data_IF_155843456727
#
_entry.id   IF_155843456727
#
_cell.length_a   1.000
_cell.length_b   1.000
_cell.length_c   1.000
_cell.angle_alpha   90.00
_cell.angle_beta   90.00
_cell.angle_gamma   90.00
#
_symmetry.space_group_name_H-M   'P 1'
#
loop_
_entity.id
_entity.type
_entity.pdbx_description
1 polymer ?
#
# COMPACT_ATOMS: atom_id res chain seq x y z
N UNK A 1 -30.15 -11.91 -4.61
CA UNK A 1 -30.95 -12.84 -4.02
C UNK A 1 -30.57 -14.22 -4.07
N UNK A 2 -29.54 -14.79 -3.32
CA UNK A 2 -28.83 -16.37 -3.31
C UNK A 2 -29.94 -16.78 -2.48
N UNK A 3 -30.27 -18.02 -3.01
CA UNK A 3 -31.09 -19.41 -2.28
C UNK A 3 -29.71 -20.27 -1.64
N UNK A 4 -30.17 -20.50 0.19
CA UNK A 4 -28.72 -21.28 0.36
C UNK A 4 -29.02 -22.46 -0.10
N UNK A 5 -27.58 -22.46 -0.77
CA UNK A 5 -26.85 -23.44 -1.79
C UNK A 5 -26.83 -24.53 -0.73
N UNK A 6 -27.30 -25.99 -1.15
CA UNK A 6 -27.16 -27.16 -1.08
C UNK A 6 -25.35 -27.35 -0.51
N UNK A 7 -25.23 -28.22 0.44
CA UNK A 7 -23.93 -28.97 0.19
C UNK A 7 -23.10 -29.26 -0.40
N UNK A 8 -23.92 -30.04 -1.05
CA UNK A 8 -23.55 -30.64 -2.79
C UNK A 8 -23.19 -29.93 -3.59
N UNK A 9 -23.76 -28.43 -4.08
CA UNK A 9 -23.79 -27.52 -4.79
C UNK A 9 -22.55 -26.73 -4.64
N UNK A 10 -22.11 -26.55 -2.88
CA UNK A 10 -21.10 -25.87 -3.07
C UNK A 10 -19.34 -26.84 -2.81
N UNK A 11 -19.94 -28.08 -2.64
CA UNK A 11 -19.16 -28.74 -3.35
C UNK A 11 -18.34 -28.97 -4.46
N UNK A 12 -19.75 -28.97 -5.61
CA UNK A 12 -19.52 -28.99 -7.28
C UNK A 12 -18.84 -27.86 -7.82
N UNK A 13 -18.93 -26.74 -7.31
CA UNK A 13 -18.47 -25.09 -7.45
C UNK A 13 -16.94 -25.64 -6.97
N UNK A 14 -16.81 -25.98 -6.01
CA UNK A 14 -15.43 -25.99 -5.46
C UNK A 14 -14.80 -26.95 -6.06
N UNK A 15 -15.39 -28.15 -6.41
CA UNK A 15 -14.84 -28.90 -7.23
C UNK A 15 -14.07 -28.62 -8.88
N UNK A 16 -15.16 -27.84 -9.42
CA UNK A 16 -15.31 -26.62 -10.85
C UNK A 16 -14.04 -26.18 -10.34
N UNK A 17 -13.62 -24.88 -9.12
CA UNK A 17 -12.71 -24.13 -9.22
C UNK A 17 -11.39 -25.00 -8.78
N UNK A 18 -11.36 -26.30 -8.11
CA UNK A 18 -9.77 -27.00 -8.09
C UNK A 18 -10.04 -27.32 -9.69
N UNK A 19 -10.42 -27.81 -10.34
CA UNK A 19 -10.21 -28.03 -11.42
C UNK A 19 -9.51 -27.28 -12.72
N UNK A 20 -9.74 -25.65 -11.97
CA UNK A 20 -9.01 -24.50 -13.41
C UNK A 20 -7.85 -24.32 -12.62
N UNK A 21 -7.01 -24.96 -13.51
CA UNK A 21 -5.80 -24.52 -13.28
C UNK A 21 -5.06 -23.27 -13.37
N UNK A 22 -5.66 -22.43 -14.60
CA UNK A 22 -5.18 -21.09 -14.46
C UNK A 22 -5.92 -20.00 -13.21
N UNK A 23 -7.15 -20.13 -12.42
CA UNK A 23 -7.35 -19.97 -11.23
C UNK A 23 -6.63 -20.30 -10.16
N UNK A 24 -5.68 -22.04 -10.03
CA UNK A 24 -4.98 -22.36 -8.84
C UNK A 24 -3.86 -21.59 -9.26
N UNK A 25 -2.84 -21.28 -10.34
CA UNK A 25 -1.94 -20.57 -10.60
C UNK A 25 -2.37 -19.60 -10.15
N UNK A 26 -3.00 -18.48 -10.55
CA UNK A 26 -3.47 -16.87 -9.76
C UNK A 26 -3.38 -17.12 -8.44
N UNK A 27 -3.75 -18.05 -7.46
CA UNK A 27 -4.38 -17.89 -6.10
C UNK A 27 -2.27 -17.71 -5.78
N UNK A 28 -1.89 -18.90 -6.43
CA UNK A 28 -0.51 -19.55 -5.86
C UNK A 28 0.28 -17.90 -6.35
N UNK A 29 0.64 -17.14 -7.36
CA UNK A 29 1.23 -15.86 -7.69
C UNK A 29 0.76 -15.06 -6.47
N UNK A 30 -0.66 -14.65 -6.31
CA UNK A 30 -0.86 -13.69 -4.88
C UNK A 30 -0.21 -14.05 -4.00
N UNK A 31 -0.31 -15.33 -3.52
CA UNK A 31 -0.14 -15.74 -2.09
C UNK A 31 1.49 -15.44 -2.13
N UNK A 32 2.10 -15.91 -3.34
CA UNK A 32 3.79 -15.42 -3.35
C UNK A 32 4.11 -14.34 -3.36
N UNK A 33 3.61 -13.53 -4.30
CA UNK A 33 3.64 -11.54 -3.64
C UNK A 33 3.49 -11.16 -2.83
N UNK A 34 2.37 -11.55 -1.82
CA UNK A 34 2.10 -11.22 -0.51
C UNK A 34 3.20 -11.56 0.38
N UNK A 35 3.49 -12.60 0.14
CA UNK A 35 4.67 -13.65 1.08
C UNK A 35 5.67 -13.04 0.84
N UNK A 36 6.19 -12.41 -0.38
CA UNK A 36 7.51 -11.22 -0.83
C UNK A 36 7.14 -9.99 -0.09
N UNK A 37 6.36 -9.54 -0.23
CA UNK A 37 5.86 -8.24 0.43
C UNK A 37 5.74 -8.05 1.33
N UNK A 38 5.53 -9.31 2.67
CA UNK A 38 5.66 -9.40 4.39
C UNK A 38 6.97 -9.37 4.65
N UNK A 39 7.77 -9.74 3.75
CA UNK A 39 9.11 -10.16 4.11
C UNK A 39 9.99 -8.51 3.68
N UNK A 40 9.84 -7.96 2.46
CA UNK A 40 10.33 -6.62 2.00
C UNK A 40 10.24 -5.81 2.57
N UNK A 41 9.11 -5.34 2.83
CA UNK A 41 8.55 -4.24 3.00
C UNK A 41 8.82 -3.84 4.77
N UNK A 42 9.08 -4.21 5.85
CA UNK A 42 9.85 -4.70 6.86
C UNK A 42 11.18 -3.87 6.69
N UNK A 43 11.55 -5.18 6.13
CA UNK A 43 13.15 -4.45 5.56
C UNK A 43 13.36 -3.24 4.89
N UNK A 44 12.66 -3.01 3.95
CA UNK A 44 12.94 -1.43 3.36
C UNK A 44 12.46 -0.53 4.59
N UNK A 45 11.52 -0.50 5.68
CA UNK A 45 11.04 0.22 6.83
C UNK A 45 12.15 0.01 7.66
N UNK A 46 12.78 -0.67 7.88
CA UNK A 46 14.11 -0.60 8.64
C UNK A 46 15.01 -0.08 7.76
N UNK A 47 15.31 0.20 6.73
CA UNK A 47 16.31 0.25 6.08
C UNK A 47 16.36 2.36 5.73
N UNK A 48 14.97 2.46 5.80
CA UNK A 48 14.47 3.78 5.00
C UNK A 48 14.94 5.07 6.29
N UNK A 49 16.14 5.32 6.06
CA UNK A 49 16.90 6.89 6.05
C UNK A 49 16.02 7.97 5.33
N UNK A 50 15.02 7.42 4.10
CA UNK A 50 14.55 8.31 3.29
C UNK A 50 13.74 9.21 4.22
N UNK A 51 12.93 8.88 5.20
CA UNK A 51 11.80 9.23 5.94
C UNK A 51 12.27 10.18 6.63
N UNK A 52 13.95 10.42 6.67
CA UNK A 52 14.24 11.48 7.36
C UNK A 52 13.95 13.03 7.17
N UNK A 53 13.81 13.14 5.62
CA UNK A 53 13.84 14.61 4.78
C UNK A 53 12.61 14.51 4.72
N UNK A 54 11.35 14.63 4.89
CA UNK A 54 9.99 14.17 5.36
C UNK A 54 9.67 15.04 6.37
N UNK A 55 8.90 16.31 6.10
CA UNK A 55 8.13 16.43 7.23
C UNK A 55 7.51 15.25 8.51
N UNK A 56 7.71 15.67 9.63
CA UNK A 56 7.30 14.68 10.60
C UNK A 56 5.78 13.84 10.38
N UNK A 57 5.04 15.01 10.10
CA UNK A 57 3.49 14.36 9.49
C UNK A 57 3.32 13.63 8.61
N UNK A 58 4.16 14.01 7.11
CA UNK A 58 4.23 13.03 5.98
C UNK A 58 4.99 11.96 6.63
N UNK A 59 6.15 11.65 7.16
CA UNK A 59 6.48 10.40 7.58
C UNK A 59 5.44 9.70 8.38
N UNK A 60 4.76 9.99 9.47
CA UNK A 60 3.92 9.47 9.96
C UNK A 60 2.76 8.87 9.13
N UNK A 61 2.25 9.57 7.88
CA UNK A 61 1.31 8.95 7.27
C UNK A 61 1.91 7.85 6.17
N UNK A 62 3.06 8.17 5.92
CA UNK A 62 3.71 6.86 5.23
C UNK A 62 4.15 5.91 5.93
N UNK A 63 4.34 5.95 7.24
CA UNK A 63 4.47 4.19 8.03
C UNK A 63 2.88 3.77 8.17
N UNK A 64 2.18 4.60 8.53
CA UNK A 64 0.93 4.16 8.57
C UNK A 64 0.49 3.64 7.30
N UNK A 65 0.67 4.31 5.95
CA UNK A 65 -0.31 3.64 5.08
C UNK A 65 1.34 2.11 4.84
N UNK A 66 2.36 2.28 5.41
CA UNK A 66 3.07 0.76 4.91
C UNK A 66 2.57 -0.29 5.59
N UNK A 67 1.96 0.03 7.11
CA UNK A 67 1.81 -0.76 8.02
C UNK A 67 0.55 -1.38 7.32
N UNK A 68 -0.56 -0.59 7.02
CA UNK A 68 -1.77 -1.28 6.42
C UNK A 68 -1.82 -2.29 4.75
N UNK A 69 -0.68 -1.56 4.25
CA UNK A 69 -0.61 -2.99 3.05
C UNK A 69 0.41 -3.67 4.06
N UNK A 70 0.93 -4.35 5.10
CA UNK A 70 1.58 -5.19 5.76
C UNK A 70 0.20 -6.06 5.94
N UNK A 71 -0.67 -5.55 6.87
CA UNK A 71 -2.11 -6.04 6.95
C UNK A 71 -2.96 -6.29 5.81
N UNK A 72 -2.92 -6.20 4.94
CA UNK A 72 -3.30 -6.37 3.63
C UNK A 72 -2.77 -7.91 2.73
N UNK A 73 -1.28 -8.01 3.28
CA UNK A 73 -0.48 -8.88 2.90
C UNK A 73 -0.84 -10.10 3.59
N UNK A 74 -0.66 -9.82 4.85
CA UNK A 74 -1.55 -10.92 5.75
C UNK A 74 -2.41 -11.28 5.31
N UNK A 75 -3.73 -10.76 5.61
CA UNK A 75 -5.15 -11.07 4.80
C UNK A 75 -5.02 -11.64 3.55
N UNK A 76 -4.14 -11.56 2.62
CA UNK A 76 -4.11 -12.03 1.19
C UNK A 76 -3.44 -13.58 1.73
N UNK A 77 -2.21 -13.22 2.56
CA UNK A 77 -1.67 -14.87 2.83
C UNK A 77 -2.64 -16.16 3.77
N UNK A 78 -3.12 -15.42 4.30
CA UNK A 78 -4.44 -16.44 5.03
C UNK A 78 -5.52 -16.97 3.67
N UNK A 79 -6.26 -15.75 3.56
CA UNK A 79 -7.55 -16.23 2.09
C UNK A 79 -6.52 -17.12 1.25
N UNK A 80 -5.49 -17.04 0.36
CA UNK A 80 -4.90 -17.92 -0.67
C UNK A 80 -4.55 -18.73 -0.61
N UNK A 81 -3.58 -19.13 0.86
CA UNK A 81 -3.48 -20.41 1.49
C UNK A 81 -4.41 -21.09 2.10
N UNK A 82 -5.18 -20.97 2.65
CA UNK A 82 -6.69 -21.27 3.16
C UNK A 82 -6.99 -22.32 1.72
N UNK A 83 -8.12 -21.50 0.66
CA UNK A 83 -8.31 -21.75 -0.28
C UNK A 83 -7.40 -22.96 -1.10
N UNK A 84 -6.04 -22.20 -1.25
CA UNK A 84 -4.98 -23.39 -2.20
C UNK A 84 -4.71 -24.90 -1.47
N UNK A 85 -4.79 -24.63 -0.07
CA UNK A 85 -4.36 -25.98 0.82
C UNK A 85 -5.67 -26.71 0.77
N UNK A 86 -7.23 -25.90 0.43
CA UNK A 86 -8.49 -26.78 -0.08
C UNK A 86 -8.69 -27.23 -0.78
N UNK A 87 -7.86 -26.90 -2.27
CA UNK A 87 -8.29 -27.30 -3.41
C UNK A 87 -7.28 -28.22 -3.88
N UNK A 88 -6.14 -28.12 -3.52
CA UNK A 88 -4.84 -29.11 -3.82
C UNK A 88 -4.79 -30.43 -2.86
N UNK A 89 -4.33 -30.04 -1.43
CA UNK A 89 -3.74 -30.77 -0.66
C UNK A 89 -4.74 -31.91 0.07
N UNK A 90 -6.15 -30.77 0.16
CA UNK A 90 -7.05 -31.94 0.74
C UNK A 90 -8.02 -32.68 -0.08
N UNK A 91 -8.18 -32.13 -0.99
CA UNK A 91 -8.72 -32.60 -2.47
C UNK A 91 -7.80 -33.66 -2.83
N UNK A 92 -6.58 -33.91 -2.80
CA UNK A 92 -5.53 -35.03 -2.72
C UNK A 92 -5.43 -35.99 -2.09
N UNK A 93 -5.70 -35.75 -0.83
CA UNK A 93 -5.73 -36.63 0.58
C UNK A 93 -6.96 -37.45 0.79
N UNK A 94 -8.04 -36.81 0.21
CA UNK A 94 -9.48 -37.29 0.34
C UNK A 94 -9.57 -38.51 -1.29
N UNK A 95 -8.65 -37.53 -2.12
CA UNK A 95 -8.50 -38.81 -3.03
C UNK A 95 -8.53 -40.16 -3.08
N UNK A 96 -7.08 -39.92 -2.25
CA UNK A 96 -6.59 -41.54 -2.10
C UNK A 96 -7.50 -42.11 -0.73
N UNK A 97 -7.64 -41.62 0.03
CA UNK A 97 -8.81 -42.48 1.14
C UNK A 97 -9.43 -43.65 0.68
N UNK A 98 -9.49 -44.48 0.77
CA UNK A 98 -10.71 -45.27 0.15
C UNK A 98 -12.34 -45.23 0.91
N UNK A 99 -12.25 -44.53 1.61
CA UNK A 99 -13.41 -43.76 2.47
C UNK A 99 -14.18 -42.87 1.48
N UNK A 100 -15.55 -43.27 1.43
CA UNK A 100 -16.81 -43.29 1.11
C UNK A 100 -17.13 -41.68 0.99
N UNK A 101 -16.50 -40.46 0.77
CA UNK A 101 -16.47 -38.99 1.43
C UNK A 101 -17.59 -38.47 0.28
N UNK A 102 -18.71 -37.41 0.71
CA UNK A 102 -19.80 -36.56 0.05
C UNK A 102 -19.37 -35.75 -0.32
N UNK A 103 -18.27 -35.48 -0.02
CA UNK A 103 -17.35 -34.15 -0.60
C UNK A 103 -15.63 -33.91 -0.37
N UNK A 104 -15.49 -34.11 -1.83
CA UNK A 104 -13.87 -34.23 -1.86
C UNK A 104 -13.03 -32.93 -1.24
N UNK A 105 -13.92 -31.56 -1.15
CA UNK A 105 -13.21 -30.59 -0.76
C UNK A 105 -14.25 -29.71 -0.36
N UNK A 106 -14.57 -29.72 1.15
CA UNK A 106 -15.51 -29.31 2.53
C UNK A 106 -15.36 -27.85 2.43
N UNK A 107 -16.70 -27.34 2.00
CA UNK A 107 -17.16 -25.57 2.30
C UNK A 107 -16.55 -25.24 3.78
N UNK A 108 -16.10 -23.77 3.83
CA UNK A 108 -15.35 -23.21 4.22
C UNK A 108 -16.47 -22.30 5.21
N UNK A 109 -16.85 -22.58 6.88
CA UNK A 109 -18.12 -21.46 7.57
C UNK A 109 -17.19 -20.28 7.29
N UNK A 110 -18.48 -19.32 7.20
CA UNK A 110 -18.76 -17.91 7.25
C UNK A 110 -17.90 -17.16 7.98
N UNK A 111 -18.12 -17.64 9.27
CA UNK A 111 -17.69 -16.93 10.28
C UNK A 111 -15.52 -17.10 10.34
N UNK A 112 -15.12 -18.03 9.21
CA UNK A 112 -13.89 -18.41 8.99
C UNK A 112 -13.56 -17.66 7.90
N UNK A 113 -14.13 -17.59 6.76
CA UNK A 113 -14.10 -17.21 5.74
C UNK A 113 -14.32 -15.34 5.38
N UNK A 114 -15.46 -14.87 6.74
CA UNK A 114 -15.68 -13.04 6.45
C UNK A 114 -14.57 -11.92 6.83
N UNK A 115 -14.12 -12.84 8.44
CA UNK A 115 -12.99 -11.79 8.77
C UNK A 115 -11.77 -12.42 8.20
N UNK A 116 -11.42 -13.13 7.62
CA UNK A 116 -10.20 -12.98 7.08
C UNK A 116 -10.16 -12.47 5.40
N UNK A 117 -11.39 -12.51 5.01
CA UNK A 117 -11.24 -11.72 3.87
C UNK A 117 -11.77 -10.43 3.95
N UNK A 118 -11.88 -10.21 5.21
CA UNK A 118 -12.38 -8.61 5.74
C UNK A 118 -10.92 -8.01 6.36
N UNK A 119 -9.85 -8.46 6.74
CA UNK A 119 -8.62 -8.20 6.94
C UNK A 119 -7.96 -7.66 5.92
N UNK A 120 -7.80 -8.86 4.72
CA UNK A 120 -7.53 -8.58 3.05
C UNK A 120 -7.91 -6.98 2.96
N UNK A 121 -9.56 -6.67 2.91
CA UNK A 121 -9.92 -5.38 2.42
C UNK A 121 -10.00 -4.22 3.31
N UNK A 122 -9.68 -4.39 4.65
CA UNK A 122 -9.54 -3.30 5.84
C UNK A 122 -7.77 -3.20 5.34
N UNK A 123 -6.75 -3.60 5.14
CA UNK A 123 -5.45 -3.14 4.95
C UNK A 123 -5.73 -2.32 3.36
N UNK A 124 -6.69 -2.95 2.50
CA UNK A 124 -6.96 -2.14 1.11
C UNK A 124 -7.14 -0.68 1.42
N UNK A 125 -8.56 -0.62 1.87
CA UNK A 125 -9.24 0.35 2.69
C UNK A 125 -8.06 1.41 3.37
N UNK A 126 -7.78 0.80 4.54
CA UNK A 126 -7.22 1.48 5.11
C UNK A 126 -5.52 2.20 4.31
N UNK A 127 -4.77 2.12 3.20
CA UNK A 127 -4.27 2.43 2.64
C UNK A 127 -4.47 3.65 1.61
N UNK A 128 -5.69 3.69 0.97
CA UNK A 128 -6.52 4.17 0.24
C UNK A 128 -6.86 5.40 0.97
N UNK A 129 -7.46 5.41 2.11
CA UNK A 129 -7.61 6.71 2.85
C UNK A 129 -5.88 7.14 3.43
N UNK A 130 -4.98 6.59 4.17
CA UNK A 130 -4.01 6.72 4.19
C UNK A 130 -2.95 8.06 3.44
N UNK A 131 -2.89 7.49 1.94
CA UNK A 131 -2.98 8.33 0.69
C UNK A 131 -3.34 9.51 0.96
N UNK A 132 -4.68 9.60 0.62
CA UNK A 132 -5.92 10.51 0.69
C UNK A 132 -5.44 11.40 1.64
N UNK A 133 -5.29 11.05 3.07
CA UNK A 133 -4.70 11.84 4.28
C UNK A 133 -3.79 12.76 4.26
N UNK A 134 -2.51 11.40 2.95
CA UNK A 134 -1.24 12.20 2.62
C UNK A 134 -0.87 13.45 1.74
N UNK A 135 -2.44 13.32 0.85
CA UNK A 135 -2.26 14.12 -0.50
C UNK A 135 -3.07 15.47 0.50
N UNK A 136 -4.02 15.45 1.26
CA UNK A 136 -4.83 16.35 1.92
C UNK A 136 -3.64 17.60 2.74
N UNK A 137 -2.43 16.81 3.40
CA UNK A 137 -1.62 17.06 4.36
C UNK A 137 -0.68 17.76 3.38
N UNK A 138 -0.15 17.42 1.94
CA UNK A 138 0.57 18.13 1.00
C UNK A 138 0.02 19.31 0.36
N UNK A 139 -1.55 19.15 0.51
CA UNK A 139 -2.16 20.01 -0.16
C UNK A 139 -2.16 21.10 0.64
N UNK A 140 -2.78 20.99 2.14
CA UNK A 140 -2.58 22.28 3.39
C UNK A 140 -1.22 22.63 3.74
N UNK A 141 -0.21 21.58 3.16
CA UNK A 141 1.47 22.48 3.52
C UNK A 141 1.36 23.53 2.15
N UNK A 142 1.23 23.17 1.17
CA UNK A 142 1.33 23.97 -0.38
C UNK A 142 0.17 25.40 -0.05
N UNK A 143 -0.58 25.20 0.52
CA UNK A 143 -1.64 26.34 0.30
C UNK A 143 -1.32 27.48 2.32
N UNK A 144 -1.04 26.74 2.81
CA UNK A 144 -1.27 27.75 4.22
C UNK A 144 0.45 27.33 4.64
N UNK A 145 1.40 27.41 3.89
CA UNK A 145 2.94 27.25 4.08
C UNK A 145 3.50 27.97 5.70
N UNK A 146 2.91 29.44 5.70
CA UNK A 146 3.36 30.01 7.13
C UNK A 146 2.53 29.37 8.68
N UNK A 147 1.75 28.90 8.44
CA UNK A 147 0.72 27.88 9.68
C UNK A 147 1.38 26.72 9.80
N UNK A 148 1.44 25.73 8.65
CA UNK A 148 2.19 24.78 8.69
C UNK A 148 3.41 24.72 9.37
N UNK A 149 4.46 25.43 9.42
CA UNK A 149 5.91 25.02 10.20
C UNK A 149 5.23 25.47 11.79
N UNK A 150 4.76 26.12 12.29
CA UNK A 150 4.06 26.19 13.49
C UNK A 150 3.35 24.79 14.13
N UNK A 151 2.56 24.08 13.05
CA UNK A 151 1.85 22.76 13.64
C UNK A 151 3.01 21.50 13.29
N UNK A 152 3.86 20.92 14.24
CA UNK A 152 4.34 20.61 14.57
C UNK A 152 3.78 18.97 14.16
N UNK A 153 3.52 17.84 14.49
CA UNK A 153 2.96 16.64 14.37
C UNK A 153 1.28 16.53 14.68
N UNK A 154 0.63 17.60 14.42
CA UNK A 154 -0.81 17.59 15.05
C UNK A 154 -1.67 17.18 13.96
N UNK A 155 -1.36 18.14 12.44
CA UNK A 155 -2.00 17.87 11.02
C UNK A 155 -2.02 15.97 11.05
N UNK A 156 -0.97 15.64 11.39
CA UNK A 156 -0.47 13.98 10.76
C UNK A 156 -1.12 13.35 11.64
N UNK A 157 -1.38 13.46 12.96
CA UNK A 157 -2.01 12.64 13.64
C UNK A 157 -3.30 12.87 13.87
N UNK A 158 -4.05 13.89 13.62
CA UNK A 158 -5.78 14.30 13.21
C UNK A 158 -5.77 13.55 11.97
N UNK A 159 -5.30 13.67 10.99
CA UNK A 159 -5.67 13.24 10.08
C UNK A 159 -5.35 11.42 9.56
N UNK A 160 -4.54 11.09 10.62
CA UNK A 160 -4.22 9.57 10.25
C UNK A 160 -5.80 9.09 11.60
N UNK A 161 -5.83 9.58 12.51
CA UNK A 161 -6.94 9.34 13.58
C UNK A 161 -8.16 9.37 12.43
N UNK A 162 -8.36 10.42 11.77
CA UNK A 162 -9.74 10.32 11.06
C UNK A 162 -9.51 8.87 10.20
N UNK A 163 -8.76 9.05 9.39
CA UNK A 163 -8.50 7.83 8.09
C UNK A 163 -8.85 7.01 9.24
N UNK A 164 -8.09 6.28 9.98
CA UNK A 164 -8.44 5.46 10.93
C UNK A 164 -10.22 4.83 11.35
N UNK A 165 -10.72 6.11 12.01
CA UNK A 165 -12.13 5.94 12.57
C UNK A 165 -12.90 5.77 10.59
N UNK A 166 -12.64 6.53 10.13
CA UNK A 166 -13.59 6.28 8.76
C UNK A 166 -13.49 4.67 8.82
N UNK A 167 -12.29 4.16 8.37
CA UNK A 167 -11.79 2.77 7.39
C UNK A 167 -12.40 1.83 8.85
N UNK A 168 -12.37 2.16 10.33
CA UNK A 168 -12.50 0.94 11.21
C UNK A 168 -14.29 1.54 11.41
N UNK A 169 -15.05 2.05 11.05
CA UNK A 169 -16.40 2.24 10.86
C UNK A 169 -16.96 1.47 9.82
N UNK A 170 -16.23 2.00 8.58
CA UNK A 170 -16.84 1.53 7.42
C UNK A 170 -16.71 -0.12 7.33
N UNK A 171 -15.61 -0.63 7.70
CA UNK A 171 -15.47 -1.71 8.16
C UNK A 171 -16.11 -2.65 8.82
N UNK A 172 -16.62 -2.23 9.88
CA UNK A 172 -17.54 -2.61 11.02
C UNK A 172 -18.64 -3.09 10.34
N UNK A 173 -19.63 -1.90 9.94
CA UNK A 173 -20.83 -1.83 9.60
C UNK A 173 -20.86 -2.70 8.30
N UNK A 174 -19.60 -3.06 7.86
CA UNK A 174 -19.92 -4.31 6.16
C UNK A 174 -19.91 -5.45 7.33
N UNK A 175 -18.84 -5.54 8.59
CA UNK A 175 -19.08 -6.91 9.00
C UNK A 175 -20.22 -7.39 9.78
N UNK A 176 -21.00 -6.36 10.50
CA UNK A 176 -22.64 -6.74 10.97
C UNK A 176 -23.09 -6.98 10.23
N UNK A 177 -23.29 -6.30 8.67
CA UNK A 177 -24.28 -6.69 7.43
C UNK A 177 -23.73 -8.29 7.21
N UNK A 178 -22.84 -8.91 7.57
CA UNK A 178 -22.92 -10.38 6.45
C UNK A 178 -23.89 -11.34 7.30
N UNK A 179 -24.02 -12.27 6.74
CA UNK A 179 -24.75 -13.40 6.76
C UNK A 179 -23.73 -14.21 6.93
N UNK A 180 -23.53 -14.73 8.58
CA UNK A 180 -22.34 -15.96 8.93
C UNK A 180 -23.19 -17.13 9.23
N UNK A 181 -24.11 -17.28 8.48
CA UNK A 181 -24.96 -18.72 8.81
C UNK A 181 -25.00 -19.58 7.40
N UNK A 182 -24.80 -18.88 6.21
CA UNK A 182 -23.95 -18.95 4.93
C UNK A 182 -22.93 -19.49 5.17
N UNK A 183 -23.15 -20.78 4.57
CA UNK A 183 -21.34 -21.61 3.94
C UNK A 183 -21.33 -21.18 2.27
N UNK A 184 -19.66 -21.23 2.61
CA UNK A 184 -18.75 -20.52 1.05
C UNK A 184 -18.10 -21.64 0.74
N UNK A 185 -18.10 -21.61 -0.52
CA UNK A 185 -17.03 -22.83 -1.54
C UNK A 185 -15.90 -22.24 -1.54
N UNK A 186 -15.59 -20.72 -1.52
CA UNK A 186 -14.19 -20.14 -1.67
C UNK A 186 -14.06 -18.80 0.03
N UNK A 187 -12.58 -18.58 0.15
CA UNK A 187 -12.70 -17.22 1.14
C UNK A 187 -12.96 -16.12 0.44
N UNK A 188 -14.42 -15.84 0.40
CA UNK A 188 -14.99 -14.66 0.23
C UNK A 188 -15.67 -14.17 1.04
N UNK A 189 -16.28 -12.97 0.55
CA UNK A 189 -17.62 -12.36 1.25
C UNK A 189 -19.01 -12.49 1.08
N UNK A 190 -20.07 -12.51 1.82
CA UNK A 190 -21.87 -13.50 1.50
C UNK A 190 -22.18 -12.52 0.93
N UNK A 191 -23.04 -12.55 0.24
CA UNK A 191 -24.01 -12.00 -1.01
C UNK A 191 -24.40 -10.29 -0.36
N UNK A 192 -24.71 -10.36 0.76
CA UNK A 192 -25.91 -9.02 1.35
C UNK A 192 -25.14 -8.13 1.77
N UNK A 193 -23.92 -8.15 1.22
CA UNK A 193 -23.57 -6.73 1.37
C UNK A 193 -23.53 -5.43 0.30
N UNK A 194 -24.62 -5.19 0.19
CA UNK A 194 -25.21 -3.92 -0.87
C UNK A 194 -24.49 -2.69 -0.61
N UNK A 195 -23.83 -2.74 0.91
CA UNK A 195 -22.58 -1.35 0.91
C UNK A 195 -21.38 -2.08 0.21
N UNK A 196 -21.06 -3.14 0.34
CA UNK A 196 -19.59 -3.25 -1.01
C UNK A 196 -19.38 -2.44 -1.92
N UNK A 197 -20.34 -2.38 -2.87
CA UNK A 197 -19.89 -1.53 -4.30
C UNK A 197 -19.77 -0.37 -3.79
N UNK A 198 -21.01 0.54 -3.11
CA UNK A 198 -20.83 1.96 -3.78
C UNK A 198 -19.63 2.29 -3.08
N UNK A 199 -19.04 1.78 -1.66
CA UNK A 199 -17.52 1.51 -0.88
C UNK A 199 -16.76 1.74 -2.16
N UNK A 200 -16.66 0.83 -2.90
CA UNK A 200 -14.95 0.07 -3.51
C UNK A 200 -15.01 1.52 -4.63
N UNK A 201 -16.65 1.91 -4.94
CA UNK A 201 -16.34 2.90 -6.02
C UNK A 201 -15.95 4.16 -5.84
N UNK A 202 -16.59 4.06 -4.43
CA UNK A 202 -16.20 5.89 -4.16
C UNK A 202 -14.89 5.82 -3.30
N UNK A 203 -14.29 4.66 -3.27
CA UNK A 203 -12.43 4.50 -2.96
C UNK A 203 -11.81 4.82 -4.07
N UNK A 204 -11.99 4.25 -4.94
CA UNK A 204 -11.72 4.36 -6.57
C UNK A 204 -11.91 5.78 -7.14
N UNK A 205 -12.85 6.41 -7.07
CA UNK A 205 -12.92 8.24 -7.03
C UNK A 205 -11.55 8.82 -6.02
N UNK A 206 -11.76 8.20 -4.76
CA UNK A 206 -10.58 9.39 -4.23
C UNK A 206 -9.35 9.33 -4.74
N UNK A 207 -9.07 7.75 -5.09
CA UNK A 207 -7.46 7.04 -6.02
C UNK A 207 -7.40 8.18 -6.92
N UNK A 208 -8.39 8.61 -7.64
CA UNK A 208 -8.23 9.41 -9.11
C UNK A 208 -8.46 11.02 -8.40
N UNK A 209 -8.96 11.41 -7.65
CA UNK A 209 -8.86 12.28 -6.92
C UNK A 209 -7.37 13.08 -6.60
N UNK A 210 -7.20 12.02 -5.93
CA UNK A 210 -5.84 12.09 -5.31
C UNK A 210 -4.45 12.20 -6.41
N UNK A 211 -4.51 11.62 -7.52
CA UNK A 211 -3.87 11.43 -8.43
C UNK A 211 -3.96 12.99 -8.81
N UNK A 212 -5.19 13.20 -9.42
CA UNK A 212 -4.98 14.84 -10.09
C UNK A 212 -4.87 15.78 -8.88
N UNK A 213 -5.14 16.02 -7.44
CA UNK A 213 -4.52 17.26 -6.73
C UNK A 213 -2.91 16.58 -6.79
N UNK A 214 -2.63 15.80 -6.58
CA UNK A 214 -0.83 16.26 -6.56
C UNK A 214 -0.39 16.76 -8.01
N UNK A 215 -0.99 15.97 -8.98
CA UNK A 215 -0.56 16.77 -10.73
C UNK A 215 -0.47 18.14 -10.27
N UNK A 216 -2.25 18.56 -9.85
CA UNK A 216 -2.23 19.96 -9.65
C UNK A 216 -0.85 21.01 -8.84
N UNK A 217 -0.71 20.42 -8.15
CA UNK A 217 0.18 20.62 -6.96
C UNK A 217 1.73 20.66 -6.96
N UNK A 218 2.35 19.94 -7.91
CA UNK A 218 2.86 19.73 -8.68
C UNK A 218 3.46 20.73 -9.82
N UNK A 219 2.58 20.85 -10.42
CA UNK A 219 2.38 21.80 -11.16
C UNK A 219 2.79 23.12 -11.03
N UNK A 220 1.69 23.47 -9.69
CA UNK A 220 1.62 25.24 -8.86
C UNK A 220 3.04 25.19 -8.11
N UNK A 221 3.61 24.20 -7.31
CA UNK A 221 4.99 24.01 -6.85
C UNK A 221 5.59 24.72 -7.68
N UNK A 222 5.97 24.34 -8.66
CA UNK A 222 7.12 23.93 -9.96
C UNK A 222 6.94 25.95 -10.42
N UNK A 223 5.77 26.32 -11.14
CA UNK A 223 5.71 27.73 -11.01
C UNK A 223 5.91 28.51 -10.31
N UNK A 224 5.86 28.32 -9.14
CA UNK A 224 6.23 29.20 -7.90
C UNK A 224 7.34 29.25 -7.55
N UNK A 225 8.28 28.10 -7.86
CA UNK A 225 9.67 27.94 -7.47
C UNK A 225 10.51 28.79 -8.87
N UNK A 226 9.42 29.13 -10.41
CA UNK A 226 10.29 29.41 -11.08
C UNK A 226 10.04 30.96 -11.42
N UNK A 227 9.18 31.39 -10.90
CA UNK A 227 7.79 32.90 -10.97
C UNK A 227 8.13 33.71 -9.95
N UNK A 228 8.31 33.26 -8.54
CA UNK A 228 8.58 34.40 -7.40
C UNK A 228 9.72 35.28 -7.68
N UNK A 229 9.53 37.12 -7.61
CA UNK A 229 10.45 37.46 -7.61
C UNK A 229 11.79 37.40 -6.21
N UNK A 230 12.76 36.58 -6.67
CA UNK A 230 13.96 35.88 -6.13
C UNK A 230 14.22 36.12 -5.04
N UNK A 231 14.50 38.02 -5.22
CA UNK A 231 15.16 38.82 -3.85
C UNK A 231 13.94 38.71 -2.82
N UNK A 232 12.52 39.10 -2.93
CA UNK A 232 11.47 39.52 -1.99
C UNK A 232 11.23 38.19 -0.89
N UNK A 233 11.70 37.24 -1.29
CA UNK A 233 10.77 35.63 -0.26
C UNK A 233 11.86 35.37 0.22
N UNK A 234 11.41 35.11 1.69
CA UNK A 234 11.85 34.48 2.96
C UNK A 234 12.49 34.02 2.75
N UNK A 235 13.32 32.94 3.21
CA UNK A 235 14.70 31.78 2.97
C UNK A 235 13.58 30.45 3.41
N UNK A 236 12.86 30.55 4.62
CA UNK A 236 12.08 29.91 4.72
C UNK A 236 10.82 29.64 3.95
N UNK A 237 10.18 30.23 3.54
CA UNK A 237 9.04 30.07 2.21
C UNK A 237 9.92 29.05 1.06
N UNK A 238 11.30 29.80 0.82
CA UNK A 238 11.85 28.76 -0.52
C UNK A 238 12.33 27.39 -0.35
N UNK A 239 11.89 27.45 1.23
CA UNK A 239 13.14 26.25 1.45
C UNK A 239 11.72 25.36 2.05
N UNK A 240 10.72 25.56 1.96
CA UNK A 240 9.51 24.70 2.57
C UNK A 240 8.75 24.61 0.83
N UNK A 241 8.60 25.54 0.13
CA UNK A 241 8.41 25.24 -1.74
C UNK A 241 9.76 24.05 -1.98
N UNK A 242 10.74 23.94 -1.80
CA UNK A 242 11.71 22.87 -2.22
C UNK A 242 11.15 21.55 -1.52
N UNK A 243 11.34 21.26 -0.09
CA UNK A 243 10.66 20.08 0.26
C UNK A 243 9.21 19.99 0.10
N UNK A 244 8.08 20.94 -0.16
CA UNK A 244 7.11 20.50 -1.31
C UNK A 244 6.90 19.88 -2.45
N UNK A 245 8.32 20.34 -3.03
CA UNK A 245 8.84 19.58 -4.55
C UNK A 245 9.05 18.15 -4.19
N UNK A 246 9.81 18.37 -3.76
CA UNK A 246 10.84 16.71 -3.13
C UNK A 246 9.84 15.83 -2.79
N UNK A 247 9.34 15.82 -1.61
CA UNK A 247 7.71 15.40 -1.60
C UNK A 247 6.77 14.79 -2.20
N UNK A 248 6.46 15.86 -2.89
CA UNK A 248 5.38 15.32 -4.08
C UNK A 248 6.23 15.05 -5.00
N UNK A 249 7.66 14.95 -5.58
CA UNK A 249 7.97 14.21 -6.78
C UNK A 249 8.10 12.51 -6.50
N UNK A 250 7.87 12.61 -4.83
CA UNK A 250 7.83 11.25 -4.54
C UNK A 250 5.97 10.63 -4.31
N UNK A 251 5.11 11.58 -3.23
CA UNK A 251 4.36 10.97 -3.12
C UNK A 251 3.21 10.59 -4.89
N UNK A 252 3.58 11.60 -5.84
CA UNK A 252 2.96 11.57 -6.88
C UNK A 252 3.18 10.37 -7.69
N UNK A 253 4.31 10.00 -7.85
CA UNK A 253 4.49 8.33 -8.68
C UNK A 253 3.76 7.15 -8.30
N UNK A 254 4.10 7.24 -6.58
CA UNK A 254 3.36 6.53 -5.59
C UNK A 254 1.99 5.96 -5.68
N UNK A 255 1.49 7.68 -5.85
CA UNK A 255 -0.21 7.76 -5.67
C UNK A 255 -0.58 6.97 -7.22
N UNK A 256 0.09 7.54 -8.50
CA UNK A 256 -0.18 6.87 -9.33
C UNK A 256 0.02 5.64 -9.62
N UNK A 257 0.51 4.88 -9.29
CA UNK A 257 0.85 3.28 -9.16
C UNK A 257 -0.43 2.78 -8.44
N UNK A 258 -0.52 3.32 -6.86
CA UNK A 258 -1.22 2.81 -6.19
C UNK A 258 -2.85 2.60 -6.78
N UNK A 259 -3.02 3.98 -7.66
CA UNK A 259 -4.52 4.27 -8.20
C UNK A 259 -4.73 3.07 -9.86
N UNK A 260 -3.40 3.36 -10.21
CA UNK A 260 -3.54 2.39 -11.32
C UNK A 260 -3.76 0.86 -10.73
N UNK A 261 -3.11 -0.03 -9.62
CA UNK A 261 -3.70 -1.45 -8.93
C UNK A 261 -5.68 -1.10 -8.62
N UNK A 262 -5.09 -0.39 -7.82
CA UNK A 262 -6.54 -0.23 -7.20
C UNK A 262 -7.84 0.36 -7.61
N UNK A 263 -7.80 0.99 -9.21
CA UNK A 263 -8.29 1.05 -9.93
C UNK A 263 -8.87 0.32 -10.69
N UNK A 264 -7.50 -0.88 -11.27
CA UNK A 264 -7.92 -2.48 -11.78
C UNK A 264 -8.92 -3.24 -10.81
N UNK A 265 -8.41 -3.56 -9.44
CA UNK A 265 -9.29 -4.07 -8.72
C UNK A 265 -10.36 -3.67 -8.20
N UNK A 266 -11.26 -2.32 -7.90
CA UNK A 266 -12.30 -2.03 -7.57
C UNK A 266 -12.99 -1.14 -8.65
N UNK A 267 -12.51 -1.36 -9.83
CA UNK A 267 -13.28 -1.44 -11.29
C UNK A 267 -13.26 -1.88 -12.20
N UNK A 268 -12.59 -3.28 -12.73
CA UNK A 268 -12.44 -4.03 -13.74
C UNK A 268 -13.10 -5.44 -12.80
N UNK A 269 -12.93 -5.03 -11.63
CA UNK A 269 -13.12 -6.67 -10.90
C UNK A 269 -15.01 -6.70 -10.76
N UNK A 270 -15.44 -5.49 -9.58
CA UNK A 270 -16.96 -5.97 -10.01
C UNK A 270 -17.58 -5.67 -11.81
N UNK A 271 -16.78 -5.40 -12.68
CA UNK A 271 -17.54 -5.02 -13.51
C UNK A 271 -17.45 -6.06 -14.40
N UNK A 272 -16.43 -7.16 -14.50
CA UNK A 272 -16.14 -8.39 -14.97
C UNK A 272 -16.60 -9.69 -14.25
N UNK A 273 -16.74 -9.82 -13.13
CA UNK A 273 -17.33 -10.04 -12.24
C UNK A 273 -19.05 -10.43 -12.21
N UNK A 274 -19.36 -9.41 -12.07
CA UNK A 274 -21.32 -8.86 -12.44
C UNK A 274 -21.73 -9.60 -13.65
N UNK A 275 -20.66 -9.53 -14.80
CA UNK A 275 -21.11 -9.82 -16.17
C UNK A 275 -21.01 -11.59 -16.50
N UNK A 276 -20.84 -11.88 -15.02
CA UNK A 276 -20.78 -13.91 -15.27
C UNK A 276 -21.95 -13.99 -14.54
N UNK A 277 -23.06 -14.94 -15.21
CA UNK A 277 -23.91 -15.59 -14.51
C UNK A 277 -23.48 -16.74 -13.31
N UNK A 278 -22.70 -17.41 -13.59
CA UNK A 278 -22.40 -18.66 -12.92
C UNK A 278 -21.39 -18.04 -11.87
N UNK A 279 -21.62 -18.66 -10.66
CA UNK A 279 -20.75 -18.19 -9.40
C UNK A 279 -19.45 -18.35 -9.53
N UNK A 280 -19.05 -19.62 -9.99
CA UNK A 280 -17.63 -20.00 -10.18
C UNK A 280 -16.95 -19.38 -11.45
N UNK A 281 -17.28 -19.10 -12.21
CA UNK A 281 -17.07 -17.85 -13.62
C UNK A 281 -16.47 -16.60 -12.77
N UNK A 282 -17.82 -16.28 -11.92
CA UNK A 282 -17.71 -14.98 -11.31
C UNK A 282 -16.35 -14.98 -10.22
N UNK A 283 -16.49 -15.94 -9.35
CA UNK A 283 -15.34 -16.10 -8.50
C UNK A 283 -13.52 -15.83 -9.43
N UNK A 284 -13.71 -16.49 -10.31
CA UNK A 284 -12.47 -16.94 -10.98
C UNK A 284 -12.12 -15.58 -11.74
N UNK A 285 -13.47 -14.77 -12.68
CA UNK A 285 -13.09 -13.54 -13.06
C UNK A 285 -12.44 -12.45 -11.83
N UNK A 286 -12.94 -12.56 -10.61
CA UNK A 286 -12.87 -11.65 -9.34
C UNK A 286 -11.54 -12.14 -9.40
N UNK A 287 -11.27 -13.17 -9.35
CA UNK A 287 -9.46 -13.54 -8.42
C UNK A 287 -8.70 -12.77 -9.46
N UNK A 288 -8.69 -13.38 -11.20
CA UNK A 288 -7.95 -12.71 -12.09
C UNK A 288 -7.87 -11.42 -12.24
N UNK A 289 -8.33 -10.62 -12.06
CA UNK A 289 -8.85 -8.93 -11.54
C UNK A 289 -8.06 -8.58 -10.99
N UNK A 290 -7.65 -8.94 -9.64
CA UNK A 290 -6.85 -8.77 -7.87
C UNK A 290 -5.65 -8.51 -8.56
N UNK A 291 -5.56 -6.89 -9.11
CA UNK A 291 -4.16 -6.45 -9.20
C UNK A 291 -3.26 -6.15 -7.90
N UNK A 292 -4.19 -5.93 -6.92
CA UNK A 292 -3.63 -5.27 -5.95
C UNK A 292 -2.09 -6.03 -5.06
N UNK A 293 -2.11 -7.63 -5.34
CA UNK A 293 -1.03 -8.40 -4.80
C UNK A 293 0.32 -7.87 -5.87
N UNK A 294 0.23 -7.34 -6.96
CA UNK A 294 1.41 -6.48 -7.93
C UNK A 294 1.79 -5.45 -6.99
N UNK A 295 1.08 -4.95 -6.29
CA UNK A 295 1.55 -3.69 -5.02
C UNK A 295 2.36 -4.14 -4.48
N UNK A 296 2.35 -5.01 -3.47
CA UNK A 296 2.91 -5.64 -2.18
C UNK A 296 4.13 -5.67 -2.76
N UNK A 297 4.65 -5.82 -4.10
CA UNK A 297 5.97 -5.95 -4.54
C UNK A 297 6.78 -4.51 -5.18
N UNK A 298 5.69 -4.11 -5.95
CA UNK A 298 6.21 -2.55 -6.47
C UNK A 298 6.46 -1.58 -5.51
N UNK A 299 5.38 -1.34 -4.38
CA UNK A 299 5.71 -0.84 -3.94
C UNK A 299 7.00 -0.24 -3.02
N UNK A 300 7.34 -1.70 -1.99
CA UNK A 300 8.71 -1.54 -1.41
C UNK A 300 9.93 -1.77 -2.52
N UNK A 301 9.68 -1.91 -4.17
CA UNK A 301 10.85 -1.77 -4.81
C UNK A 301 11.02 -0.60 -5.35
N UNK A 302 9.83 0.94 -4.82
CA UNK A 302 9.83 1.59 -5.25
C UNK A 302 10.46 3.09 -4.38
N UNK A 303 10.57 2.82 -3.16
CA UNK A 303 10.87 2.81 -1.79
C UNK A 303 12.65 3.22 -1.85
N UNK A 304 12.54 1.56 -1.91
CA UNK A 304 14.21 1.17 -2.26
C UNK A 304 14.67 2.33 -2.95
N UNK A 305 14.20 2.00 -4.45
CA UNK A 305 15.17 2.63 -5.52
C UNK A 305 15.36 4.24 -5.49
N UNK A 306 14.15 4.43 -4.55
CA UNK A 306 14.37 6.33 -4.51
C UNK A 306 15.34 6.31 -3.22
N UNK A 307 15.19 5.12 -2.22
CA UNK A 307 16.71 5.19 -1.41
C UNK A 307 17.37 5.25 -1.58
N UNK A 308 18.31 4.22 -2.94
CA UNK A 308 19.26 4.29 -3.90
C UNK A 308 19.73 5.60 -4.36
N UNK A 309 18.84 6.14 -4.95
CA UNK A 309 18.58 7.65 -6.20
C UNK A 309 19.29 8.32 -5.02
N UNK A 310 18.42 8.89 -3.95
CA UNK A 310 19.00 10.05 -3.32
C UNK A 310 20.23 9.66 -2.56
N UNK A 311 20.58 8.50 -1.96
CA UNK A 311 21.94 8.20 -1.92
C UNK A 311 23.30 8.16 -2.43
N UNK A 312 23.06 8.06 -3.85
CA UNK A 312 23.63 8.38 -5.09
C UNK A 312 23.93 10.08 -5.26
N UNK A 313 22.93 10.54 -5.28
CA UNK A 313 23.15 11.82 -5.18
C UNK A 313 23.45 12.76 -3.88
N UNK A 314 23.54 12.29 -2.86
CA UNK A 314 24.21 12.61 -1.61
C UNK A 314 25.72 11.88 -2.09
N UNK A 315 26.19 11.11 -2.23
CA UNK A 315 27.67 10.31 -2.58
C UNK A 315 28.17 11.29 -3.67
N UNK A 316 27.32 11.88 -4.44
CA UNK A 316 28.20 12.36 -5.91
C UNK A 316 28.13 14.18 -5.49
N UNK A 317 27.28 14.96 -4.53
CA UNK A 317 27.20 15.89 -3.69
C UNK A 317 28.87 16.14 -2.86
N UNK A 318 28.66 14.93 -2.06
CA UNK A 318 29.88 14.87 -1.12
C UNK A 318 30.95 14.63 -1.88
N UNK A 319 31.06 13.92 -3.10
CA UNK A 319 32.33 14.18 -3.97
C UNK A 319 32.51 15.19 -4.80
N UNK A 320 31.90 16.11 -4.95
CA UNK A 320 32.01 16.99 -6.27
C UNK A 320 32.03 18.28 -4.91
N UNK A 321 31.38 18.39 -3.57
CA UNK A 321 32.06 19.39 -2.49
C UNK A 321 33.17 18.65 -1.67
N UNK A 322 33.39 17.35 -1.29
CA UNK A 322 34.87 16.98 -0.73
C UNK A 322 35.95 17.82 -1.51
N UNK A 323 36.57 18.70 -1.61
CA UNK A 323 37.09 18.90 -0.11
C UNK A 323 37.96 17.69 0.57
N UNK A 324 38.06 16.19 -0.65
CA UNK A 324 39.10 15.59 -0.30
C UNK A 324 40.91 16.18 -0.82
N UNK A 325 40.87 17.06 -1.20
CA UNK A 325 42.18 17.61 -1.16
C UNK A 325 42.39 18.91 0.36
N UNK A 326 40.85 19.41 0.43
CA UNK A 326 41.27 20.72 1.38
C UNK A 326 40.95 19.70 2.80
N UNK A 327 40.66 19.27 3.20
CA UNK A 327 40.57 18.29 4.71
C UNK A 327 41.99 17.62 4.99
N UNK A 328 42.46 17.10 3.98
CA UNK A 328 43.84 16.37 3.85
C UNK A 328 44.68 17.85 3.77
N UNK A 329 44.32 19.14 3.37
CA UNK A 329 45.57 20.19 3.48
C UNK A 329 44.84 21.04 4.58
N UNK A 330 43.84 20.63 5.58
CA UNK A 330 43.77 21.67 6.43
C UNK A 330 44.99 20.83 8.07
N UNK A 331 43.97 19.60 7.83
CA UNK A 331 45.16 18.77 8.51
C UNK A 331 46.29 18.13 8.45
N UNK A 332 46.70 18.53 7.37
CA UNK A 332 48.52 18.89 6.75
C UNK A 332 48.61 20.07 7.29
N UNK A 333 47.80 20.82 6.86
CA UNK A 333 48.55 22.52 7.55
C UNK A 333 48.60 22.78 9.07
N UNK A 334 47.53 22.30 9.64
CA UNK A 334 47.98 21.68 11.35
C UNK A 334 48.52 21.40 12.05
N UNK A 335 48.71 20.54 11.27
CA UNK A 335 49.87 19.08 11.64
C UNK A 335 51.20 19.94 11.42
N UNK A 336 51.39 20.81 10.40
CA UNK A 336 53.04 21.63 10.09
C UNK A 336 52.71 22.63 11.25
N UNK A 337 51.93 23.33 10.99
CA UNK A 337 51.59 24.10 12.30
C UNK A 337 51.99 23.58 13.67
N UNK A 338 51.86 22.61 14.19
CA UNK A 338 52.03 22.25 15.83
C UNK A 338 53.30 21.87 15.31
N UNK A 339 54.19 20.92 14.11
CA UNK A 339 55.07 20.77 14.07
C UNK A 339 56.36 21.99 13.72
N UNK A 340 55.82 22.70 13.65
CA UNK A 340 56.63 24.17 13.78
C UNK A 340 56.40 24.92 15.13
N UNK A 341 55.68 24.83 15.76
CA UNK A 341 55.52 25.50 17.11
C UNK A 341 56.36 24.30 17.94
N UNK A 342 56.57 23.17 17.74
CA UNK A 342 56.74 21.77 18.53
C UNK A 342 58.77 22.45 18.39
N UNK A 343 58.88 23.01 17.29
CA UNK A 343 60.26 23.03 16.88
C UNK A 343 60.67 24.38 17.51
N UNK A 344 59.78 25.35 17.45
CA UNK A 344 60.17 26.92 17.81
C UNK A 344 60.37 26.72 20.02
N UNK A 345 59.25 25.58 20.75
CA UNK A 345 59.61 25.11 21.96
C UNK A 345 60.42 24.18 22.34
N UNK A 346 61.31 23.30 21.52
CA UNK A 346 62.06 23.07 22.37
C UNK A 346 63.69 23.36 21.52
#
# INVERSE_FOLDING_TARGET
>A
MTMDMDDRQLCALSMELSGNIPYLATLGVKLFLALVGLIWLPVVMCSETLSSTFHPNARLLLKMNILFVLVSCCGTVICESIDLTRFVVFKHVRMDASADYDCLIPSIPALLAVPAKMLKIYGHNASTLFIAAWVAERLYASIFIRTYEKNNLTIGVISSIIAFVICTSVTLVRLVLMNYHQKMFYMGLTDKNHIAEPVMYSLAAVEVVNVVILAVLFFLNRKWRQGGNRLETSLSHKFQIEENINAISFVFPLSTIHCLFYMATGFLMPFLAFSQANAATRAIAAARTEFVPLYYVVFPLLLQLRTVAKRKRITRLVSLHYIGNYSTQVKKEENEHFDMLKKMFS
#
